data_IF_582535983458
#
_entry.id   IF_582535983458
#
_cell.length_a   1.000
_cell.length_b   1.000
_cell.length_c   1.000
_cell.angle_alpha   90.00
_cell.angle_beta   90.00
_cell.angle_gamma   90.00
#
_symmetry.space_group_name_H-M   'P 1'
#
loop_
_entity.id
_entity.type
_entity.pdbx_description
1 polymer ?
#
# COMPACT_ATOMS: atom_id res chain seq x y z
N UNK A 1 12.80 -37.25 14.32
CA UNK A 1 11.51 -37.14 13.62
C UNK A 1 11.96 -36.14 12.29
N UNK A 2 11.58 -36.86 11.40
CA UNK A 2 11.75 -35.33 10.44
C UNK A 2 10.52 -34.73 10.22
N UNK A 3 10.60 -33.19 10.28
CA UNK A 3 9.41 -32.70 9.90
C UNK A 3 9.08 -32.93 8.53
N UNK A 4 8.13 -33.04 8.39
CA UNK A 4 7.33 -33.48 6.60
C UNK A 4 7.11 -31.94 6.24
N UNK A 5 8.08 -31.76 5.20
CA UNK A 5 7.67 -30.48 4.72
C UNK A 5 6.23 -30.70 3.82
N UNK A 6 5.72 -29.27 4.14
CA UNK A 6 4.29 -28.58 4.19
C UNK A 6 4.33 -28.70 2.35
N UNK A 7 3.93 -29.02 1.75
CA UNK A 7 3.85 -28.59 0.22
C UNK A 7 2.99 -27.47 0.46
N UNK A 8 3.60 -26.36 -0.77
CA UNK A 8 3.10 -25.35 -0.92
C UNK A 8 1.58 -25.31 -1.68
N UNK A 9 1.13 -24.66 -1.40
CA UNK A 9 0.25 -24.75 -1.65
C UNK A 9 -0.52 -22.59 -1.45
N UNK A 10 -1.58 -22.12 -3.38
CA UNK A 10 -2.00 -20.74 -2.82
C UNK A 10 -3.28 -20.61 -2.43
N UNK A 11 -3.56 -21.56 -1.88
CA UNK A 11 -4.91 -21.83 -0.81
C UNK A 11 -4.80 -21.98 0.50
N UNK A 12 -3.35 -22.58 0.81
CA UNK A 12 -3.69 -23.25 2.27
C UNK A 12 -2.97 -21.95 3.19
N UNK A 13 -3.80 -21.17 4.17
CA UNK A 13 -2.62 -20.39 4.87
C UNK A 13 -1.55 -20.07 5.21
N UNK A 14 -0.12 -19.47 4.66
CA UNK A 14 1.41 -19.59 4.92
C UNK A 14 1.51 -18.68 6.17
N UNK A 15 2.63 -18.74 6.66
CA UNK A 15 3.10 -17.95 7.87
C UNK A 15 4.51 -17.74 7.41
N UNK A 16 5.03 -16.59 8.42
CA UNK A 16 6.66 -16.16 8.49
C UNK A 16 7.39 -16.87 8.05
N UNK A 17 7.14 -17.78 9.00
CA UNK A 17 7.81 -19.48 9.42
C UNK A 17 8.30 -19.83 8.06
N UNK A 18 7.53 -20.27 7.16
CA UNK A 18 7.71 -20.88 5.99
C UNK A 18 8.68 -19.79 4.48
N UNK A 19 9.02 -18.11 4.79
CA UNK A 19 9.92 -17.92 3.80
C UNK A 19 10.88 -17.75 3.63
N UNK A 20 11.53 -17.91 2.26
CA UNK A 20 13.14 -18.23 2.55
C UNK A 20 13.75 -16.70 2.28
N UNK A 21 13.06 -15.95 2.00
CA UNK A 21 13.64 -14.62 1.74
C UNK A 21 14.17 -13.89 3.14
N UNK A 22 14.93 -13.63 3.35
CA UNK A 22 16.21 -12.61 3.75
C UNK A 22 14.82 -10.85 4.61
N UNK A 23 13.96 -11.30 5.71
CA UNK A 23 13.88 -9.75 6.64
C UNK A 23 15.09 -9.37 7.02
N UNK A 24 15.44 -7.56 6.33
CA UNK A 24 15.96 -7.35 6.95
C UNK A 24 14.75 -6.17 7.61
N UNK A 25 15.32 -5.49 8.87
CA UNK A 25 14.34 -4.56 9.39
C UNK A 25 14.78 -3.48 9.50
N UNK A 26 14.32 -2.14 9.51
CA UNK A 26 14.82 -0.99 9.47
C UNK A 26 14.08 -0.24 10.91
N UNK A 27 14.45 0.09 11.72
CA UNK A 27 14.13 0.68 13.16
C UNK A 27 13.39 1.80 13.02
N UNK A 28 12.77 2.89 14.07
CA UNK A 28 12.78 3.74 14.03
C UNK A 28 13.68 5.07 14.19
N UNK A 29 14.88 4.78 14.19
CA UNK A 29 16.29 5.38 13.95
C UNK A 29 16.98 5.58 12.71
N UNK A 30 17.30 4.36 12.29
CA UNK A 30 17.32 3.97 10.82
C UNK A 30 16.34 5.00 10.26
N UNK A 31 15.10 4.54 10.58
CA UNK A 31 14.02 5.35 9.78
C UNK A 31 14.45 7.55 9.93
N UNK A 32 14.54 7.98 11.17
CA UNK A 32 15.17 9.16 11.10
C UNK A 32 16.26 9.53 10.32
N UNK A 33 17.29 8.90 10.67
CA UNK A 33 19.04 9.17 9.82
C UNK A 33 18.32 9.15 8.45
N UNK A 34 17.32 8.59 7.48
CA UNK A 34 17.19 8.65 6.27
C UNK A 34 16.00 10.31 5.99
N UNK A 35 15.47 10.67 6.69
CA UNK A 35 14.60 11.68 7.17
C UNK A 35 15.82 12.78 7.17
N UNK A 36 17.08 12.88 8.32
CA UNK A 36 17.44 13.96 7.66
C UNK A 36 18.54 13.87 6.84
N UNK A 37 19.03 12.85 6.23
CA UNK A 37 19.41 12.63 5.11
C UNK A 37 18.66 13.10 3.86
N UNK A 38 17.45 12.74 4.02
CA UNK A 38 16.41 13.42 3.14
C UNK A 38 16.68 14.75 2.73
N UNK A 39 15.85 15.38 4.34
CA UNK A 39 16.18 17.21 4.08
C UNK A 39 17.13 18.27 3.42
N UNK A 40 18.64 17.20 3.93
CA UNK A 40 19.75 17.41 3.60
C UNK A 40 20.12 18.09 2.22
N UNK A 41 19.25 16.88 1.54
CA UNK A 41 19.26 16.80 -0.05
C UNK A 41 18.58 18.20 -0.79
N UNK A 42 17.53 18.18 -0.31
CA UNK A 42 16.42 19.42 -0.59
C UNK A 42 17.31 20.15 -1.25
N UNK A 43 18.24 21.10 -0.80
CA UNK A 43 18.71 22.17 -0.90
C UNK A 43 18.75 22.29 -2.71
N UNK A 44 18.54 21.84 -3.26
CA UNK A 44 18.52 21.82 -4.87
C UNK A 44 17.05 22.00 -5.37
N UNK A 45 17.24 23.43 -6.52
CA UNK A 45 16.12 24.25 -6.76
C UNK A 45 14.55 23.59 -7.36
N UNK A 46 15.41 22.41 -7.46
CA UNK A 46 14.22 21.07 -8.24
C UNK A 46 13.68 20.19 -7.23
N UNK A 47 13.60 20.06 -6.02
CA UNK A 47 13.16 18.93 -5.49
C UNK A 47 11.83 19.10 -5.51
N UNK A 48 11.00 18.15 -6.58
CA UNK A 48 9.53 18.72 -6.70
C UNK A 48 8.58 17.54 -5.79
N UNK A 49 8.83 16.95 -4.85
CA UNK A 49 8.26 16.81 -3.49
C UNK A 49 7.91 18.15 -2.68
N UNK A 50 9.24 18.90 -2.13
CA UNK A 50 9.16 20.04 -1.61
C UNK A 50 8.14 21.61 -2.63
N UNK A 51 8.23 21.27 -3.75
CA UNK A 51 7.50 22.04 -4.38
C UNK A 51 5.95 21.82 -4.68
N UNK A 52 5.47 20.47 -4.51
CA UNK A 52 3.93 19.99 -4.32
C UNK A 52 3.87 20.18 -2.93
N UNK A 53 4.62 20.04 -1.84
CA UNK A 53 4.09 20.57 -0.25
C UNK A 53 3.56 21.91 -0.10
N UNK A 54 4.84 22.91 -0.93
CA UNK A 54 4.67 24.20 -0.68
C UNK A 54 3.41 24.71 -1.41
N UNK A 55 2.90 24.23 -2.47
CA UNK A 55 1.71 23.95 -3.32
C UNK A 55 0.69 24.26 -2.36
N UNK A 56 0.92 22.60 -1.98
CA UNK A 56 -0.87 22.25 -1.12
C UNK A 56 -0.70 23.28 0.13
N UNK A 57 0.50 23.89 0.78
CA UNK A 57 0.21 24.83 1.75
C UNK A 57 -0.24 26.11 1.28
N UNK A 58 0.25 26.32 0.11
CA UNK A 58 -0.66 27.63 -0.98
C UNK A 58 -1.74 27.61 -0.82
N UNK A 59 -2.58 26.24 -1.62
CA UNK A 59 -3.43 25.97 -2.38
C UNK A 59 -4.50 26.03 -1.20
N UNK A 60 -5.18 26.90 -0.73
CA UNK A 60 -6.44 27.06 0.07
C UNK A 60 -7.68 25.80 -0.75
N UNK A 61 -7.80 24.62 -0.26
CA UNK A 61 -8.18 23.77 -0.97
C UNK A 61 -9.67 23.23 -0.33
N UNK A 62 -10.62 24.41 -1.28
CA UNK A 62 -11.66 24.82 -0.89
C UNK A 62 -12.79 23.04 -1.19
N UNK A 63 -12.91 22.52 -1.73
CA UNK A 63 -13.17 21.35 -2.01
C UNK A 63 -13.55 20.17 -1.44
N UNK A 64 -12.92 19.76 -0.69
CA UNK A 64 -12.12 18.24 -0.07
C UNK A 64 -12.02 18.10 1.25
N UNK A 65 -13.07 17.40 1.76
CA UNK A 65 -13.74 17.04 3.44
C UNK A 65 -12.96 15.79 4.00
N UNK A 66 -13.06 14.84 2.99
CA UNK A 66 -12.71 13.72 4.06
C UNK A 66 -11.22 13.49 4.18
N UNK A 67 -10.41 13.97 3.61
CA UNK A 67 -8.69 13.96 3.87
C UNK A 67 -8.63 15.43 3.59
N UNK A 68 -7.16 15.92 4.40
CA UNK A 68 -6.63 16.75 4.26
C UNK A 68 -4.87 16.86 4.25
N UNK A 69 -4.59 17.81 3.71
CA UNK A 69 -2.71 17.90 4.20
C UNK A 69 -2.68 19.03 4.59
N UNK A 70 -1.90 19.52 5.98
CA UNK A 70 -1.85 20.73 6.37
C UNK A 70 -0.33 20.73 6.64
N UNK A 71 0.27 22.32 6.38
CA UNK A 71 1.50 23.01 6.85
C UNK A 71 1.20 24.32 6.86
N UNK A 72 0.86 24.38 7.98
CA UNK A 72 0.57 26.04 8.58
C UNK A 72 1.75 27.07 9.05
N UNK A 73 2.93 26.62 9.36
CA UNK A 73 3.73 26.84 10.42
C UNK A 73 5.02 25.97 10.27
N UNK A 74 6.22 26.77 10.86
CA UNK A 74 7.39 26.00 10.82
C UNK A 74 8.38 26.11 8.90
N UNK A 75 9.35 25.67 9.57
CA UNK A 75 10.19 25.47 7.72
C UNK A 75 9.44 24.07 7.58
N UNK A 76 9.97 23.75 6.40
CA UNK A 76 10.23 22.13 5.31
C UNK A 76 10.27 21.08 6.51
N UNK A 77 9.90 20.49 7.95
CA UNK A 77 9.84 19.11 8.50
C UNK A 77 8.37 19.00 8.50
N UNK A 78 9.36 17.05 8.50
CA UNK A 78 8.09 16.53 8.57
C UNK A 78 6.90 16.63 9.78
N UNK A 79 7.44 17.13 11.02
CA UNK A 79 6.75 17.56 12.01
C UNK A 79 5.91 18.34 12.12
N UNK A 80 5.83 19.36 11.24
CA UNK A 80 4.91 20.68 11.22
C UNK A 80 3.96 20.25 10.23
N UNK A 81 3.98 18.96 9.27
CA UNK A 81 3.58 18.76 7.99
C UNK A 81 2.36 17.72 8.72
N UNK A 82 0.62 17.59 8.63
CA UNK A 82 0.15 16.74 9.18
C UNK A 82 -1.01 16.43 8.21
N UNK A 83 -1.53 15.16 8.30
CA UNK A 83 -2.51 14.50 7.13
C UNK A 83 -3.16 13.95 7.96
N UNK A 84 -4.67 14.43 7.67
CA UNK A 84 -5.85 13.82 8.24
C UNK A 84 -5.53 12.43 7.69
N UNK A 85 -6.00 11.26 8.91
CA UNK A 85 -6.05 9.62 8.05
C UNK A 85 -7.17 8.88 7.88
N UNK A 86 -7.45 8.08 7.10
CA UNK A 86 -8.25 7.74 6.05
C UNK A 86 -9.09 6.62 6.44
N UNK A 87 -8.76 6.20 8.13
CA UNK A 87 -9.30 5.09 8.65
C UNK A 87 -9.66 5.23 10.30
N UNK A 88 -9.22 6.56 10.78
CA UNK A 88 -9.83 7.50 11.84
C UNK A 88 -10.02 8.65 12.00
N UNK A 89 -9.62 9.88 10.75
CA UNK A 89 -10.34 10.47 10.36
C UNK A 89 -9.63 11.99 11.20
N UNK A 90 -8.26 11.39 12.40
CA UNK A 90 -7.58 12.00 13.18
C UNK A 90 -6.42 13.02 12.54
N UNK A 91 -6.14 14.17 12.35
CA UNK A 91 -5.03 15.02 12.10
C UNK A 91 -3.56 14.58 12.64
N UNK A 92 -2.98 13.95 11.72
CA UNK A 92 -1.47 13.56 13.00
C UNK A 92 -0.38 14.04 12.09
N UNK A 93 0.71 14.52 12.81
CA UNK A 93 1.86 14.43 12.03
C UNK A 93 2.43 13.66 11.13
N UNK A 94 3.46 14.03 10.08
CA UNK A 94 4.13 13.05 9.09
C UNK A 94 5.45 12.39 9.72
N UNK A 95 5.77 13.30 10.73
CA UNK A 95 6.95 12.62 11.20
C UNK A 95 6.96 11.52 12.64
N UNK A 96 5.35 11.22 12.57
CA UNK A 96 5.14 9.99 13.70
C UNK A 96 5.51 8.39 12.78
N UNK A 97 6.72 7.73 13.71
CA UNK A 97 7.53 6.77 13.44
C UNK A 97 6.75 5.36 12.77
N UNK A 98 7.70 4.74 12.62
CA UNK A 98 7.35 3.62 11.79
C UNK A 98 8.65 2.78 11.49
N UNK A 99 8.34 1.05 11.86
CA UNK A 99 9.71 0.31 11.36
C UNK A 99 9.22 -0.27 9.90
N UNK A 100 10.33 -0.55 9.48
CA UNK A 100 10.57 -0.77 7.97
C UNK A 100 10.76 -2.51 7.85
N UNK A 101 9.65 -3.04 7.38
CA UNK A 101 10.41 -4.28 7.27
C UNK A 101 10.38 -5.00 5.62
N UNK A 102 11.76 -5.11 4.85
CA UNK A 102 12.28 -5.52 4.12
C UNK A 102 12.62 -6.62 3.79
N UNK A 103 11.63 -7.55 2.61
CA UNK A 103 12.33 -9.33 2.56
C UNK A 103 12.65 -9.12 1.50
N UNK A 104 13.64 -9.62 1.03
CA UNK A 104 14.61 -9.99 -0.38
C UNK A 104 15.44 -11.04 -0.50
N UNK A 105 15.50 -11.36 -2.08
CA UNK A 105 16.02 -12.68 -2.01
C UNK A 105 17.74 -12.42 -2.03
N UNK A 106 18.22 -13.30 -1.24
CA UNK A 106 19.41 -13.62 -0.70
C UNK A 106 20.72 -12.89 -1.91
N UNK A 107 20.43 -13.32 -3.02
CA UNK A 107 21.55 -13.24 -3.88
C UNK A 107 21.02 -11.59 -4.50
N UNK A 108 19.97 -10.59 -3.61
CA UNK A 108 19.90 -9.34 -3.90
C UNK A 108 20.88 -8.83 -2.68
N UNK A 109 20.82 -8.69 -1.71
CA UNK A 109 21.47 -9.06 -0.19
C UNK A 109 23.23 -8.81 -0.43
N UNK A 110 23.52 -9.92 -0.97
CA UNK A 110 25.12 -10.37 -1.56
C UNK A 110 25.40 -9.45 -2.56
N UNK A 111 24.63 -8.88 -3.15
CA UNK A 111 24.28 -7.72 -4.76
C UNK A 111 25.00 -6.65 -3.86
N UNK A 112 24.90 -6.48 -2.26
CA UNK A 112 25.22 -5.08 -1.61
C UNK A 112 24.19 -4.02 -2.29
N UNK A 113 23.17 -4.41 -2.33
CA UNK A 113 21.98 -3.16 -2.32
C UNK A 113 21.52 -3.22 -1.03
N UNK A 114 21.96 -1.69 -0.72
CA UNK A 114 21.66 -1.37 0.87
C UNK A 114 20.34 -1.15 0.80
N UNK A 115 19.32 -1.92 1.56
CA UNK A 115 18.20 -1.73 2.05
C UNK A 115 17.91 -0.07 2.37
N UNK A 116 18.61 0.34 3.30
CA UNK A 116 18.84 1.59 3.62
C UNK A 116 18.12 2.40 2.02
N UNK A 117 18.98 2.43 1.17
CA UNK A 117 19.27 2.85 -0.77
C UNK A 117 17.32 2.48 -0.35
N UNK A 118 17.38 1.46 -0.81
CA UNK A 118 16.07 1.33 -1.21
C UNK A 118 14.13 1.86 -0.72
N UNK A 119 14.28 2.34 0.86
CA UNK A 119 13.61 2.80 1.55
C UNK A 119 13.81 4.28 1.47
N UNK A 120 14.94 4.81 1.39
CA UNK A 120 15.61 6.17 0.90
C UNK A 120 14.66 6.33 -0.77
N UNK A 121 14.92 5.57 -1.42
CA UNK A 121 14.32 5.95 -2.34
C UNK A 121 12.80 6.05 -2.79
N UNK A 122 12.15 5.43 -1.86
CA UNK A 122 10.53 5.65 -1.93
C UNK A 122 10.13 6.27 -0.42
N UNK A 123 11.01 7.17 0.75
CA UNK A 123 10.85 8.26 1.61
C UNK A 123 9.82 8.88 1.86
N UNK A 124 9.66 9.95 0.63
CA UNK A 124 8.06 11.12 0.16
C UNK A 124 7.18 10.14 0.54
N UNK A 125 6.82 8.67 -0.60
CA UNK A 125 5.85 8.16 -0.67
C UNK A 125 5.49 7.34 0.94
N UNK A 126 6.37 6.39 1.41
CA UNK A 126 6.46 6.33 2.82
C UNK A 126 5.81 6.97 3.51
N UNK A 127 6.48 8.27 4.09
CA UNK A 127 6.06 8.69 4.98
C UNK A 127 4.37 9.32 5.17
N UNK A 128 3.93 9.96 3.40
CA UNK A 128 2.50 9.83 3.37
C UNK A 128 1.72 8.90 3.54
N UNK A 129 2.60 7.91 2.83
CA UNK A 129 1.80 6.70 3.28
C UNK A 129 1.26 5.95 5.02
N UNK A 130 2.15 6.63 5.76
CA UNK A 130 2.74 6.18 7.08
C UNK A 130 1.99 7.55 7.74
N UNK A 131 1.65 8.50 7.58
CA UNK A 131 1.19 9.23 7.60
C UNK A 131 -1.12 9.71 7.32
N UNK A 132 -1.54 8.79 6.08
CA UNK A 132 -2.25 8.36 5.68
C UNK A 132 -3.21 7.65 6.59
N UNK A 133 -2.48 6.59 7.19
CA UNK A 133 -3.10 5.49 8.58
C UNK A 133 -2.64 5.77 9.44
N UNK A 134 -3.39 5.80 10.33
CA UNK A 134 -3.14 5.97 12.32
C UNK A 134 -2.96 3.77 12.93
N UNK A 135 -4.55 3.46 12.17
CA UNK A 135 -4.19 1.92 12.34
C UNK A 135 -3.34 1.14 11.88
N UNK A 136 -2.44 0.07 12.30
CA UNK A 136 -1.88 -1.05 11.86
C UNK A 136 -0.75 -0.43 10.84
N UNK A 137 -0.40 0.93 10.81
CA UNK A 137 0.71 1.48 9.78
C UNK A 137 2.04 1.52 10.57
N UNK A 138 2.03 0.90 11.71
CA UNK A 138 3.77 1.06 12.69
C UNK A 138 4.60 0.50 12.45
N UNK A 139 4.16 -0.73 11.18
CA UNK A 139 5.23 -1.68 10.65
C UNK A 139 4.41 -1.91 9.48
N UNK A 140 5.75 -0.94 8.11
CA UNK A 140 5.53 -1.24 6.67
C UNK A 140 5.97 -2.15 6.68
N UNK A 141 5.67 -2.67 5.22
CA UNK A 141 6.07 -4.17 4.61
C UNK A 141 6.34 -4.16 2.77
N UNK A 142 7.65 -4.44 2.72
CA UNK A 142 8.29 -4.37 1.14
C UNK A 142 9.05 -5.67 1.12
N UNK A 143 8.30 -5.93 -0.51
CA UNK A 143 9.21 -6.98 -1.01
C UNK A 143 10.06 -6.99 -1.88
N UNK A 144 11.30 -6.83 -1.93
CA UNK A 144 12.35 -6.85 -2.91
C UNK A 144 12.24 -7.62 -4.18
N UNK A 145 12.05 -7.25 -5.62
CA UNK A 145 12.12 -8.10 -6.89
C UNK A 145 12.63 -7.41 -7.72
N UNK A 146 12.92 -8.07 -9.04
CA UNK A 146 13.45 -7.60 -10.29
C UNK A 146 12.30 -7.71 -11.47
N UNK A 147 11.15 -8.06 -11.11
CA UNK A 147 10.41 -7.68 -11.98
C UNK A 147 10.00 -6.70 -13.03
N UNK A 148 10.12 -6.98 -14.41
CA UNK A 148 9.87 -5.62 -15.48
C UNK A 148 8.36 -5.22 -15.16
N UNK A 149 8.01 -4.24 -16.27
CA UNK A 149 6.53 -3.77 -16.40
C UNK A 149 5.38 -4.36 -16.24
N UNK A 150 5.57 -5.06 -17.74
CA UNK A 150 4.37 -6.51 -17.80
C UNK A 150 4.34 -7.80 -16.59
N UNK A 151 5.78 -7.74 -16.22
CA UNK A 151 5.77 -8.74 -15.41
C UNK A 151 4.79 -8.39 -13.73
N UNK A 152 5.68 -7.02 -13.43
CA UNK A 152 4.49 -6.75 -12.73
C UNK A 152 2.97 -6.54 -12.26
N UNK A 153 2.49 -5.86 -13.47
CA UNK A 153 1.05 -5.90 -13.87
C UNK A 153 0.62 -7.64 -14.10
N UNK A 154 1.18 -8.74 -14.65
CA UNK A 154 0.72 -9.63 -14.69
C UNK A 154 0.75 -10.09 -12.99
N UNK A 155 1.97 -10.31 -12.16
CA UNK A 155 1.95 -10.21 -10.77
C UNK A 155 0.64 -9.67 -10.05
N UNK A 156 0.34 -8.72 -10.49
CA UNK A 156 -0.30 -7.60 -9.84
C UNK A 156 -2.40 -8.15 -9.61
N UNK A 157 -2.34 -8.37 -11.19
CA UNK A 157 -3.79 -8.75 -11.42
C UNK A 157 -3.80 -9.99 -10.87
N UNK A 158 -3.11 -10.95 -10.66
CA UNK A 158 -3.08 -12.11 -10.00
C UNK A 158 -3.18 -12.49 -8.68
N UNK A 159 -2.76 -11.57 -7.75
CA UNK A 159 -3.03 -11.55 -6.39
C UNK A 159 -4.46 -10.48 -6.44
N UNK A 160 -4.44 -9.36 -7.04
CA UNK A 160 -6.49 -8.99 -6.78
C UNK A 160 -7.11 -10.18 -7.47
N UNK A 161 -6.93 -10.95 -8.38
CA UNK A 161 -7.75 -12.31 -8.66
C UNK A 161 -8.09 -13.32 -7.57
N UNK A 162 -6.96 -13.51 -6.88
CA UNK A 162 -6.59 -14.46 -5.62
C UNK A 162 -7.41 -13.63 -4.64
N UNK A 163 -6.91 -13.02 -3.76
CA UNK A 163 -7.59 -12.53 -2.67
C UNK A 163 -8.89 -12.32 -2.87
N UNK A 164 -9.58 -11.51 -3.98
CA UNK A 164 -11.14 -11.41 -4.23
C UNK A 164 -11.80 -12.67 -4.25
N UNK A 165 -11.14 -13.97 -4.56
CA UNK A 165 -11.77 -15.57 -4.77
C UNK A 165 -11.84 -16.17 -3.43
N UNK A 166 -10.26 -16.76 -2.92
CA UNK A 166 -10.00 -17.17 -1.96
C UNK A 166 -9.77 -16.64 -0.33
N UNK A 167 -9.54 -15.20 0.23
CA UNK A 167 -9.52 -15.09 1.26
C UNK A 167 -10.24 -14.81 2.08
N UNK A 168 -10.44 -16.00 3.31
CA UNK A 168 -11.49 -15.64 4.23
C UNK A 168 -13.15 -16.70 4.09
N UNK A 169 -12.36 -17.27 2.72
CA UNK A 169 -13.64 -17.75 1.57
C UNK A 169 -13.00 -19.49 1.25
N UNK A 170 -14.61 -20.20 1.27
CA UNK A 170 -14.25 -21.31 0.29
C UNK A 170 -14.20 -21.21 -1.26
N UNK A 171 -12.92 -21.04 -1.74
CA UNK A 171 -13.12 -20.99 -3.18
C UNK A 171 -13.73 -21.90 -4.13
N UNK A 172 -14.39 -21.27 -5.17
CA UNK A 172 -14.77 -22.47 -6.11
C UNK A 172 -13.89 -23.31 -6.74
N UNK A 173 -14.43 -24.70 -6.82
CA UNK A 173 -13.44 -25.59 -7.87
C UNK A 173 -12.89 -25.35 -9.22
N UNK A 174 -14.07 -24.17 -9.46
CA UNK A 174 -13.20 -23.68 -11.20
C UNK A 174 -12.77 -22.53 -10.83
N UNK A 175 -12.87 -21.71 -9.89
CA UNK A 175 -11.80 -20.98 -9.50
C UNK A 175 -10.51 -20.99 -8.93
N UNK A 176 -10.12 -22.57 -8.16
CA UNK A 176 -9.26 -22.68 -7.55
C UNK A 176 -8.16 -23.30 -8.85
N UNK A 177 -9.23 -24.10 -9.46
CA UNK A 177 -8.12 -24.47 -10.91
C UNK A 177 -7.55 -23.13 -11.70
N UNK A 178 -8.34 -22.11 -11.88
CA UNK A 178 -8.04 -20.84 -12.62
C UNK A 178 -6.60 -20.60 -11.89
N UNK A 179 -6.99 -19.95 -10.21
CA UNK A 179 -5.57 -19.97 -9.53
C UNK A 179 -4.55 -20.69 -9.47
N UNK A 180 -4.42 -22.12 -9.49
CA UNK A 180 -3.52 -23.12 -10.17
C UNK A 180 -2.79 -22.57 -11.42
N UNK A 181 -3.76 -22.57 -12.67
CA UNK A 181 -3.35 -22.35 -13.58
C UNK A 181 -2.69 -21.27 -14.28
N UNK A 182 -3.03 -19.84 -13.28
CA UNK A 182 -2.40 -19.20 -13.94
C UNK A 182 -1.28 -18.80 -12.61
N UNK A 183 -1.02 -19.27 -11.21
CA UNK A 183 0.05 -19.24 -10.71
C UNK A 183 1.42 -20.15 -11.38
N UNK A 184 0.66 -21.00 -12.01
CA UNK A 184 1.93 -22.48 -12.60
C UNK A 184 2.43 -21.67 -14.18
N UNK A 185 1.55 -20.58 -15.08
CA UNK A 185 1.77 -19.50 -16.01
C UNK A 185 2.77 -18.73 -15.12
N UNK A 186 2.56 -18.08 -14.44
CA UNK A 186 3.32 -17.30 -14.23
C UNK A 186 4.75 -17.20 -13.57
N UNK A 187 4.42 -18.66 -12.81
CA UNK A 187 5.98 -19.56 -11.81
C UNK A 187 6.78 -19.60 -13.23
N UNK A 188 6.10 -20.30 -14.40
CA UNK A 188 6.67 -20.57 -15.53
C UNK A 188 7.89 -19.47 -16.43
N UNK A 189 6.53 -18.63 -16.76
CA UNK A 189 7.34 -17.50 -16.97
C UNK A 189 8.35 -16.67 -16.40
N UNK A 190 8.43 -16.47 -15.19
CA UNK A 190 9.16 -15.73 -14.52
C UNK A 190 10.32 -16.82 -14.44
N UNK A 191 10.78 -17.85 -13.84
CA UNK A 191 11.25 -19.22 -14.23
C UNK A 191 12.36 -18.51 -15.05
N UNK A 192 11.61 -19.15 -16.24
CA UNK A 192 12.20 -18.64 -17.36
C UNK A 192 13.53 -17.70 -17.46
N UNK A 193 12.94 -16.41 -17.12
CA UNK A 193 13.75 -15.50 -16.49
C UNK A 193 14.23 -14.81 -16.20
N UNK A 194 14.98 -16.05 -15.30
CA UNK A 194 15.37 -16.43 -13.65
C UNK A 194 15.38 -15.19 -12.89
N UNK A 195 13.93 -14.90 -12.77
CA UNK A 195 13.59 -13.73 -11.82
C UNK A 195 13.60 -13.96 -10.57
N UNK A 196 14.04 -13.29 -9.59
CA UNK A 196 14.44 -13.13 -8.21
C UNK A 196 13.28 -11.68 -7.27
N UNK A 197 12.66 -12.40 -6.50
CA UNK A 197 12.18 -13.72 -5.71
C UNK A 197 11.31 -14.92 -7.10
N UNK A 198 11.70 -16.32 -6.76
CA UNK A 198 11.01 -16.67 -7.86
C UNK A 198 9.07 -16.80 -7.64
N UNK A 199 8.63 -16.63 -8.15
CA UNK A 199 6.98 -16.48 -8.07
C UNK A 199 6.63 -17.71 -6.67
N UNK A 200 6.54 -18.45 -6.42
CA UNK A 200 6.15 -19.05 -5.14
C UNK A 200 6.67 -18.53 -3.80
N UNK A 201 7.86 -17.97 -3.77
CA UNK A 201 8.56 -17.51 -2.85
C UNK A 201 7.85 -16.23 -2.51
N UNK A 202 7.70 -15.21 -3.33
CA UNK A 202 7.05 -14.01 -3.56
C UNK A 202 5.37 -14.25 -3.31
N UNK A 203 4.57 -15.06 -3.77
CA UNK A 203 3.28 -15.06 -3.24
C UNK A 203 3.05 -16.10 -2.00
N UNK A 204 4.23 -16.42 -1.74
CA UNK A 204 4.01 -17.25 -0.18
C UNK A 204 4.36 -15.85 0.88
N UNK A 205 5.17 -15.26 0.50
CA UNK A 205 5.81 -14.08 1.31
C UNK A 205 4.57 -12.97 1.86
N UNK A 206 4.04 -12.37 0.63
CA UNK A 206 2.78 -11.69 0.10
C UNK A 206 1.56 -11.89 0.86
N UNK A 207 1.45 -13.64 1.21
CA UNK A 207 -0.22 -13.74 1.84
C UNK A 207 0.36 -14.59 3.17
N UNK A 208 1.29 -14.16 3.60
CA UNK A 208 1.99 -14.68 5.25
C UNK A 208 1.77 -13.69 5.87
N UNK A 209 2.41 -12.52 5.04
CA UNK A 209 2.15 -11.02 5.68
C UNK A 209 0.93 -10.23 5.47
N UNK A 210 -0.06 -11.08 4.72
CA UNK A 210 -1.18 -10.78 4.65
C UNK A 210 -2.25 -11.66 5.97
N UNK A 211 -1.86 -12.65 6.23
CA UNK A 211 -2.63 -13.85 7.07
C UNK A 211 -2.04 -13.43 8.56
N UNK A 212 -0.96 -12.76 8.52
CA UNK A 212 -0.60 -13.02 10.23
C UNK A 212 -0.57 -11.02 10.39
N UNK A 213 0.28 -10.32 9.59
CA UNK A 213 0.16 -9.20 10.25
C UNK A 213 -1.06 -7.78 9.67
N UNK A 214 -1.27 -8.09 8.80
CA UNK A 214 -2.73 -7.68 8.05
C UNK A 214 -2.48 -5.88 8.17
N UNK A 215 -1.60 -5.63 7.68
CA UNK A 215 -1.69 -4.00 7.39
C UNK A 215 -2.60 -3.39 6.12
N UNK A 216 -2.47 -2.05 6.42
CA UNK A 216 -3.45 -1.75 5.36
C UNK A 216 -3.25 -1.24 4.51
N UNK A 217 -1.40 -1.37 3.63
CA UNK A 217 -0.82 -1.67 2.12
C UNK A 217 0.59 -2.64 2.60
N UNK A 218 0.82 -2.82 1.59
CA UNK A 218 2.50 -3.80 1.62
C UNK A 218 2.71 -3.05 -0.16
N UNK A 219 3.97 -3.19 -0.42
CA UNK A 219 4.97 -2.60 -1.57
C UNK A 219 5.66 -3.81 -2.14
N UNK A 220 5.37 -4.06 -3.41
CA UNK A 220 6.16 -4.83 -4.43
C UNK A 220 7.31 -3.74 -4.96
N UNK A 221 8.59 -3.41 -4.81
CA UNK A 221 9.33 -3.06 -5.01
C UNK A 221 10.52 -3.33 -6.23
N UNK A 222 10.98 -2.62 -7.48
CA UNK A 222 11.84 -3.36 -8.41
C UNK A 222 12.75 -1.81 -8.12
N UNK A 223 14.28 -2.72 -8.50
CA UNK A 223 14.92 -1.34 -8.24
C UNK A 223 15.52 -1.71 -9.87
N UNK A 224 14.36 -2.57 -11.37
CA UNK A 224 15.10 -2.18 -12.63
C UNK A 224 14.01 -0.80 -12.69
N UNK A 225 15.21 0.15 -14.28
CA UNK A 225 14.48 1.09 -14.10
C UNK A 225 13.90 0.90 -15.34
N UNK A 226 13.70 -0.23 -16.00
CA UNK A 226 12.66 -0.59 -16.71
C UNK A 226 11.27 -1.28 -16.23
N UNK A 227 11.04 -1.02 -14.88
CA UNK A 227 9.79 -1.42 -14.46
C UNK A 227 9.57 -0.33 -13.03
N UNK A 228 8.34 -0.40 -12.38
CA UNK A 228 7.79 0.43 -11.19
C UNK A 228 7.75 -0.45 -10.31
N UNK A 229 7.61 0.60 -8.16
CA UNK A 229 6.79 -0.42 -7.62
C UNK A 229 5.40 -0.26 -7.15
N UNK A 230 5.18 -1.36 -7.23
CA UNK A 230 3.58 -0.95 -6.81
C UNK A 230 3.03 -1.15 -4.81
N UNK A 231 2.36 -0.38 -4.95
CA UNK A 231 1.66 -0.67 -3.59
C UNK A 231 0.31 -1.24 -3.77
N UNK A 232 -0.18 -2.02 -2.76
CA UNK A 232 -0.82 -2.91 -2.66
C UNK A 232 -1.94 -2.84 -1.51
N UNK A 233 -2.84 -2.22 -2.04
CA UNK A 233 -4.29 -1.63 -0.76
C UNK A 233 -4.90 -2.86 -0.35
N UNK A 234 -5.14 -3.41 0.94
CA UNK A 234 -6.02 -4.40 1.53
C UNK A 234 -7.42 -4.47 1.55
N UNK A 235 -7.84 -2.82 1.64
CA UNK A 235 -9.24 -2.76 0.98
C UNK A 235 -9.20 -1.06 0.68
N UNK A 236 -10.30 -0.74 -0.19
CA UNK A 236 -10.28 0.39 -0.50
C UNK A 236 -10.46 2.18 -0.03
N UNK A 237 -11.22 1.39 1.42
CA UNK A 237 -10.85 2.21 2.57
C UNK A 237 -9.38 3.02 2.77
N UNK A 238 -8.44 1.80 2.31
CA UNK A 238 -6.73 2.74 2.65
C UNK A 238 -6.41 3.31 1.53
N UNK A 239 -7.12 3.33 0.09
CA UNK A 239 -6.68 4.36 -1.14
C UNK A 239 -7.15 5.60 -0.30
N UNK A 240 -5.66 6.38 -0.91
CA UNK A 240 -6.10 7.90 -0.89
C UNK A 240 -7.10 8.80 -1.85
N UNK A 241 -7.02 9.73 -0.78
CA UNK A 241 -8.21 10.47 -2.08
C UNK A 241 -7.54 11.36 -3.50
N UNK A 242 -8.01 11.11 -4.44
CA UNK A 242 -7.73 11.52 -5.71
C UNK A 242 -7.59 13.07 -4.96
N UNK A 243 -8.63 13.52 -4.82
CA UNK A 243 -9.08 15.32 -4.76
C UNK A 243 -7.45 15.73 -4.28
N UNK A 244 -6.66 15.27 -3.33
CA UNK A 244 -4.88 15.48 -3.07
C UNK A 244 -3.91 15.17 -3.60
N UNK A 245 -3.98 14.05 -4.36
CA UNK A 245 -2.73 13.07 -4.56
C UNK A 245 -2.82 12.95 -6.37
N UNK A 246 -3.90 13.84 -6.80
CA UNK A 246 -3.98 13.75 -8.42
C UNK A 246 -3.03 14.21 -9.27
N UNK A 247 -2.47 15.45 -8.70
CA UNK A 247 -0.92 15.78 -8.98
C UNK A 247 0.44 15.40 -7.94
N UNK A 248 0.09 14.85 -7.50
CA UNK A 248 1.65 14.22 -6.71
C UNK A 248 2.94 13.87 -7.67
N UNK A 249 3.54 14.10 -6.99
CA UNK A 249 5.13 14.19 -8.26
C UNK A 249 5.18 12.65 -8.85
N UNK A 250 5.50 12.82 -9.67
CA UNK A 250 5.65 11.82 -10.45
C UNK A 250 6.85 11.51 -10.98
N UNK A 251 8.08 10.70 -11.21
CA UNK A 251 9.09 10.95 -11.72
C UNK A 251 10.22 9.48 -11.32
N UNK A 252 11.18 9.71 -11.93
CA UNK A 252 12.44 9.03 -11.70
C UNK A 252 13.62 9.99 -11.75
N UNK A 253 14.41 9.88 -10.60
CA UNK A 253 15.42 10.57 -10.53
C UNK A 253 16.93 10.64 -11.98
N UNK A 254 16.55 10.13 -12.46
CA UNK A 254 17.44 10.22 -13.84
C UNK A 254 16.91 10.68 -14.87
N UNK A 255 17.43 11.77 -14.87
CA UNK A 255 17.19 13.14 -16.39
C UNK A 255 16.97 11.96 -17.78
N UNK A 256 17.16 11.27 -18.19
CA UNK A 256 16.51 10.11 -19.15
C UNK A 256 15.17 9.75 -19.03
N UNK A 257 14.50 9.84 -18.03
CA UNK A 257 13.19 9.11 -17.37
C UNK A 257 12.55 10.28 -18.42
N UNK A 258 11.03 9.73 -18.98
CA UNK A 258 10.20 10.45 -19.27
C UNK A 258 8.63 10.44 -18.65
N UNK A 259 7.84 11.13 -18.64
CA UNK A 259 6.86 11.52 -17.89
C UNK A 259 6.23 10.15 -17.18
N UNK A 260 6.01 9.18 -17.85
CA UNK A 260 5.83 8.03 -17.66
C UNK A 260 6.52 7.38 -16.35
N UNK A 261 7.44 7.43 -15.88
CA UNK A 261 8.28 6.28 -15.29
C UNK A 261 8.50 6.53 -13.78
N UNK A 262 6.91 6.33 -13.36
CA UNK A 262 6.75 6.35 -11.89
C UNK A 262 7.54 5.03 -11.23
N UNK A 263 8.53 5.16 -11.00
CA UNK A 263 9.64 4.27 -9.83
C UNK A 263 8.41 3.69 -8.41
N UNK A 264 7.60 4.69 -7.77
CA UNK A 264 6.40 3.94 -7.33
C UNK A 264 5.39 4.09 -8.14
N UNK A 265 3.84 3.28 -8.24
CA UNK A 265 2.65 3.80 -9.22
C UNK A 265 1.77 4.28 -7.68
N UNK A 266 2.18 5.80 -7.25
CA UNK A 266 0.98 6.10 -6.44
C UNK A 266 -0.44 6.22 -7.20
N UNK A 267 -1.36 6.34 -6.14
CA UNK A 267 -2.48 5.90 -6.55
C UNK A 267 -3.57 7.25 -6.60
N UNK A 268 -2.42 7.95 -7.87
CA UNK A 268 -3.55 9.38 -8.04
C UNK A 268 -5.14 10.05 -8.41
N UNK A 269 -5.26 8.60 -9.13
CA UNK A 269 -6.84 8.34 -9.46
C UNK A 269 -6.98 7.86 -8.40
N UNK A 270 -7.26 7.87 -6.71
CA UNK A 270 -7.90 7.39 -6.05
C UNK A 270 -8.11 5.57 -6.13
N UNK A 271 -9.19 5.24 -5.99
CA UNK A 271 -9.69 3.91 -5.60
C UNK A 271 -9.58 2.96 -7.17
N UNK A 272 -9.77 4.30 -8.11
CA UNK A 272 -9.48 3.19 -9.60
C UNK A 272 -8.31 3.68 -10.58
N UNK A 273 -7.26 3.96 -9.44
CA UNK A 273 -6.08 3.90 -9.95
C UNK A 273 -5.17 2.90 -9.28
N UNK A 274 -5.99 2.52 -7.98
CA UNK A 274 -4.82 1.73 -6.92
C UNK A 274 -5.50 0.77 -7.04
N UNK A 275 -4.14 -0.40 -7.21
CA UNK A 275 -4.16 -2.04 -6.80
C UNK A 275 -4.85 -2.37 -5.37
N UNK A 276 -6.05 -2.50 -5.48
CA UNK A 276 -6.62 -2.75 -4.45
C UNK A 276 -7.12 -4.08 -4.61
N UNK A 277 -6.51 -5.01 -3.10
CA UNK A 277 -6.75 -6.29 -2.92
C UNK A 277 -7.98 -7.34 -2.28
N UNK A 278 -9.00 -6.29 -1.71
CA UNK A 278 -10.27 -6.43 -1.28
C UNK A 278 -10.03 -7.81 -0.36
N UNK A 279 -9.22 -7.68 0.66
CA UNK A 279 -8.95 -8.98 1.80
C UNK A 279 -9.96 -9.20 2.76
N UNK A 280 -10.82 -8.01 2.22
CA UNK A 280 -12.09 -7.78 3.87
C UNK A 280 -13.66 -7.95 3.23
N UNK A 281 -13.49 -8.70 2.53
CA UNK A 281 -15.05 -8.96 1.92
C UNK A 281 -15.78 -9.61 2.59
N UNK A 282 -16.56 -8.92 3.38
CA UNK A 282 -17.15 -9.64 4.66
C UNK A 282 -18.18 -10.68 3.63
N UNK A 283 -19.07 -11.14 4.52
CA UNK A 283 -20.12 -12.12 4.06
C UNK A 283 -21.46 -11.12 3.84
N UNK A 284 -21.94 -10.83 2.73
CA UNK A 284 -22.57 -9.83 2.16
C UNK A 284 -23.72 -10.62 2.00
N UNK A 285 -24.43 -11.05 1.58
CA UNK A 285 -25.24 -12.07 0.41
C UNK A 285 -25.94 -12.92 1.84
N UNK A 286 -25.57 -13.59 2.62
CA UNK A 286 -26.03 -14.29 3.48
C UNK A 286 -27.14 -13.45 4.48
N UNK A 287 -26.52 -11.83 4.91
CA UNK A 287 -27.96 -10.99 5.61
C UNK A 287 -28.86 -10.96 5.76
N UNK A 288 -29.61 -11.35 4.50
CA UNK A 288 -31.20 -11.11 4.25
C UNK A 288 -31.48 -11.85 4.85
N UNK A 289 -31.06 -13.22 4.45
CA UNK A 289 -31.97 -14.47 5.32
C UNK A 289 -31.64 -15.17 6.07
N UNK A 290 -32.64 -13.89 7.67
CA UNK A 290 -33.34 -14.48 8.90
C UNK A 290 -32.04 -14.86 10.00
N UNK A 291 -31.60 -15.45 9.61
CA UNK A 291 -30.42 -16.17 10.79
C UNK A 291 -29.80 -15.77 11.92
N UNK A 292 -30.69 -15.53 12.59
CA UNK A 292 -30.28 -15.70 14.43
C UNK A 292 -29.44 -16.32 15.10
N UNK A 293 -28.39 -16.70 14.45
CA UNK A 293 -27.36 -18.17 14.68
C UNK A 293 -26.25 -17.32 15.12
N UNK A 294 -26.01 -17.29 16.20
CA UNK A 294 -24.59 -17.61 17.18
C UNK A 294 -23.60 -16.92 16.78
N UNK A 295 -22.96 -15.61 16.77
CA UNK A 295 -21.53 -15.43 17.48
C UNK A 295 -20.81 -16.10 16.96
N UNK A 296 -20.02 -16.27 15.83
CA UNK A 296 -18.65 -16.80 16.09
C UNK A 296 -17.88 -15.96 15.04
N UNK A 297 -16.88 -15.46 15.75
CA UNK A 297 -15.42 -14.84 14.80
C UNK A 297 -15.85 -14.05 13.62
N UNK A 298 -17.01 -13.25 13.66
CA UNK A 298 -17.21 -12.61 12.62
C UNK A 298 -16.51 -11.29 12.50
N UNK A 299 -15.29 -11.15 11.09
CA UNK A 299 -14.65 -10.21 10.32
C UNK A 299 -15.35 -9.00 10.90
N UNK A 300 -14.51 -7.74 12.02
CA UNK A 300 -14.97 -6.74 11.66
C UNK A 300 -15.00 -5.79 10.56
N UNK A 301 -15.82 -5.55 9.59
CA UNK A 301 -16.22 -5.06 8.70
C UNK A 301 -15.40 -3.53 8.54
N UNK A 302 -14.07 -3.38 7.97
CA UNK A 302 -13.51 -2.04 7.89
C UNK A 302 -14.21 -0.92 7.76
N UNK A 303 -14.97 -0.21 8.48
CA UNK A 303 -15.26 1.30 8.13
C UNK A 303 -14.62 2.35 8.93
N UNK A 304 -14.97 3.39 7.60
CA UNK A 304 -13.92 4.96 8.02
C UNK A 304 -14.84 5.29 9.13
N UNK A 305 -14.14 5.79 10.25
CA UNK A 305 -14.45 6.37 11.65
C UNK A 305 -14.08 7.71 11.69
N UNK A 306 -14.98 8.52 12.70
CA UNK A 306 -15.06 9.60 13.32
C UNK A 306 -14.35 9.25 14.49
N UNK A 307 -13.02 9.60 14.64
CA UNK A 307 -12.29 9.49 15.84
C UNK A 307 -12.06 10.29 16.88
N UNK A 308 -12.08 10.67 18.16
CA UNK A 308 -11.74 11.85 19.04
C UNK A 308 -10.03 12.18 18.80
N UNK A 309 -9.29 12.91 18.48
CA UNK A 309 -8.20 13.39 17.78
C UNK A 309 -7.39 13.38 18.57
N UNK A 310 -7.23 13.33 19.94
CA UNK A 310 -5.80 12.43 20.83
C UNK A 310 -5.97 11.30 21.03
N UNK A 311 -4.67 10.95 20.44
CA UNK A 311 -4.37 9.49 20.40
C UNK A 311 -4.66 8.19 21.02
N UNK A 312 -4.51 8.93 22.07
CA UNK A 312 -5.39 7.48 23.20
C UNK A 312 -6.52 7.25 23.42
N UNK A 313 -7.22 8.10 22.92
CA UNK A 313 -8.95 8.09 22.71
C UNK A 313 -9.23 7.06 21.72
N UNK A 314 -9.71 6.04 22.15
CA UNK A 314 -10.92 4.95 21.23
C UNK A 314 -12.17 5.53 20.95
N UNK A 315 -12.94 6.63 21.73
CA UNK A 315 -14.18 7.47 21.00
C UNK A 315 -14.64 7.54 19.98
N UNK A 316 -15.17 7.20 19.58
CA UNK A 316 -15.86 7.15 17.75
C UNK A 316 -17.14 7.62 18.08
N UNK A 317 -17.30 8.97 17.49
CA UNK A 317 -18.58 9.38 16.85
C UNK A 317 -19.40 9.03 16.05
N UNK A 318 -18.76 8.69 15.12
CA UNK A 318 -19.17 7.95 14.04
C UNK A 318 -18.95 6.55 13.15
N UNK A 319 -19.48 5.91 12.99
CA UNK A 319 -19.32 4.87 12.18
C UNK A 319 -19.96 5.59 11.27
N UNK A 320 -18.89 5.15 9.92
CA UNK A 320 -19.72 5.82 8.60
C UNK A 320 -20.47 4.74 8.05
N UNK A 321 -21.76 4.81 7.65
CA UNK A 321 -22.78 3.94 7.12
C UNK A 321 -22.04 3.16 6.14
N UNK A 322 -21.41 2.22 5.92
CA UNK A 322 -20.99 0.79 5.33
C UNK A 322 -20.98 1.44 3.97
N UNK A 323 -19.68 2.13 2.99
CA UNK A 323 -20.19 2.84 1.99
C UNK A 323 -20.55 1.61 0.69
N UNK A 324 -21.51 1.57 -0.26
CA UNK A 324 -21.60 0.93 -1.04
C UNK A 324 -20.61 0.84 -1.25
N UNK A 325 -19.74 -0.74 -1.97
CA UNK A 325 -18.61 -0.38 -2.19
C UNK A 325 -18.57 -0.09 -4.15
N UNK A 326 -17.67 -0.07 -4.19
CA UNK A 326 -17.75 0.63 -5.92
C UNK A 326 -18.03 -0.77 -6.73
N UNK A 327 -17.01 -1.72 -6.49
CA UNK A 327 -17.66 -2.65 -7.39
C UNK A 327 -19.20 -3.58 -6.95
N UNK A 328 -19.55 -3.30 -6.34
CA UNK A 328 -21.14 -3.21 -6.47
C UNK A 328 -22.18 -2.27 -7.10
N UNK A 329 -21.76 -0.75 -7.20
CA UNK A 329 -22.27 0.11 -8.04
C UNK A 329 -21.96 -0.06 -9.34
N UNK A 330 -20.44 -0.50 -9.80
CA UNK A 330 -20.30 -1.26 -10.97
C UNK A 330 -20.72 -2.66 -11.34
N UNK A 331 -21.81 -3.20 -10.59
CA UNK A 331 -22.20 -4.74 -11.04
C UNK A 331 -23.58 -3.85 -11.34
N UNK A 332 -23.98 -3.09 -10.62
CA UNK A 332 -25.41 -2.63 -10.72
C UNK A 332 -25.54 -1.96 -12.02
N UNK A 333 -24.44 -1.03 -12.21
CA UNK A 333 -24.01 -0.57 -13.48
C UNK A 333 -24.04 -0.90 -14.94
N UNK A 334 -24.10 -2.22 -14.61
CA UNK A 334 -23.46 -3.40 -16.03
C UNK A 334 -25.03 -4.09 -16.19
N UNK A 335 -25.60 -4.65 -15.03
CA UNK A 335 -26.92 -5.63 -14.77
C UNK A 335 -27.54 -4.78 -15.31
N UNK A 336 -28.17 -3.26 -15.15
CA UNK A 336 -29.19 -2.45 -15.46
C UNK A 336 -28.41 -2.22 -16.98
N UNK A 337 -27.43 -2.59 -17.75
CA UNK A 337 -26.75 -2.23 -19.25
C UNK A 337 -27.07 -3.59 -19.86
N UNK A 338 -26.69 -4.51 -19.43
CA UNK A 338 -27.39 -5.71 -19.85
C UNK A 338 -28.55 -6.36 -19.91
N UNK A 339 -29.11 -6.14 -19.42
CA UNK A 339 -31.07 -5.63 -19.13
C UNK A 339 -31.54 -4.92 -20.61
N UNK A 340 -31.15 -3.15 -20.23
CA UNK A 340 -31.76 -2.61 -21.44
C UNK A 340 -31.37 -2.85 -22.63
N UNK A 341 -30.60 -3.88 -23.20
CA UNK A 341 -30.16 -4.34 -24.90
C UNK A 341 -30.98 -5.58 -24.85
N UNK A 342 -31.55 -6.12 -24.51
CA UNK A 342 -32.70 -7.34 -25.25
C UNK A 342 -33.49 -6.98 -25.30
N UNK A 343 -34.52 -5.94 -25.51
CA UNK A 343 -35.79 -6.13 -25.97
C UNK A 343 -36.14 -5.76 -27.36
N UNK A 344 -34.83 -5.55 -27.86
CA UNK A 344 -35.37 -5.41 -29.69
C UNK A 344 -34.21 -5.93 -30.65
N UNK A 345 -33.97 -6.90 -31.12
CA UNK A 345 -32.84 -7.48 -32.40
C UNK A 345 -33.49 -8.05 -33.54
N UNK A 346 -33.54 -7.33 -34.15
CA UNK A 346 -33.63 -8.39 -35.72
C UNK A 346 -32.51 -8.75 -36.22
N UNK A 347 -32.22 -10.15 -36.93
CA UNK A 347 -31.21 -10.51 -37.41
C UNK A 347 -30.22 -9.55 -38.24
N UNK A 348 -29.06 -9.17 -37.83
CA UNK A 348 -28.10 -8.15 -38.48
C UNK A 348 -27.02 -8.75 -38.71
N UNK A 349 -27.23 -8.64 -40.26
CA UNK A 349 -25.90 -9.02 -41.25
C UNK A 349 -24.15 -8.97 -40.78
N UNK A 350 -23.99 -8.79 -39.37
CA UNK A 350 -22.84 -8.78 -38.80
C UNK A 350 -21.73 -9.58 -39.06
N UNK A 351 -21.98 -11.32 -39.47
CA UNK A 351 -21.43 -12.20 -39.17
C UNK A 351 -20.44 -12.20 -40.31
N UNK A 352 -20.57 -11.68 -41.20
CA UNK A 352 -20.00 -12.23 -42.42
C UNK A 352 -18.81 -11.04 -42.42
N UNK A 353 -18.85 -9.93 -42.08
CA UNK A 353 -17.50 -9.49 -41.81
C UNK A 353 -16.58 -9.36 -40.94
N UNK A 354 -16.61 -10.31 -40.15
CA UNK A 354 -15.83 -10.81 -39.27
C UNK A 354 -15.35 -12.26 -39.70
N UNK A 355 -15.83 -13.17 -40.80
CA UNK A 355 -15.53 -14.37 -41.14
C UNK A 355 -14.68 -14.02 -42.66
N UNK A 356 -15.01 -12.74 -43.34
CA UNK A 356 -14.17 -12.16 -44.11
C UNK A 356 -12.75 -11.36 -43.41
N UNK A 357 -12.62 -10.97 -42.34
CA UNK A 357 -11.11 -10.27 -41.22
C UNK A 357 -10.60 -11.58 -41.28
N UNK A 358 -10.90 -12.93 -40.67
CA UNK A 358 -9.91 -14.16 -40.24
C UNK A 358 -9.60 -14.59 -41.66
N UNK A 359 -10.20 -14.72 -42.90
CA UNK A 359 -9.83 -15.13 -43.96
C UNK A 359 -8.39 -14.24 -44.86
N UNK A 360 -8.30 -12.97 -43.95
CA UNK A 360 -7.36 -12.18 -44.40
C UNK A 360 -5.89 -12.41 -43.50
N UNK A 361 -6.00 -12.31 -42.56
CA UNK A 361 -5.38 -13.03 -41.36
C UNK A 361 -4.59 -14.42 -41.60
N UNK A 362 -5.39 -15.54 -42.09
CA UNK A 362 -4.54 -16.85 -42.24
C UNK A 362 -3.89 -16.76 -43.57
N UNK A 363 -4.63 -15.59 -44.87
CA UNK A 363 -3.62 -15.60 -45.38
C UNK A 363 -2.03 -14.49 -45.41
N UNK A 364 -1.70 -13.98 -44.39
CA UNK A 364 -0.58 -13.16 -43.92
C UNK A 364 0.38 -14.65 -42.79
N UNK A 365 -0.22 -15.37 -42.68
CA UNK A 365 0.89 -16.08 -41.86
C UNK A 365 1.26 -17.44 -42.88
N UNK A 366 0.47 -17.79 -44.40
CA UNK A 366 1.01 -18.62 -44.55
C UNK A 366 1.96 -17.89 -46.29
N UNK A 367 2.52 -17.00 -45.95
CA UNK A 367 3.24 -16.83 -46.75
C UNK A 367 4.50 -15.88 -46.74
N UNK A 368 5.39 -16.40 -45.40
CA UNK A 368 6.67 -15.86 -44.69
C UNK A 368 7.48 -17.19 -44.76
N UNK A 369 7.22 -18.12 -45.37
CA UNK A 369 8.52 -19.08 -45.76
C UNK A 369 9.72 -19.42 -46.43
N UNK A 370 10.50 -17.99 -47.33
CA UNK A 370 11.36 -18.83 -48.39
C UNK A 370 12.20 -17.52 -48.12
N UNK A 371 13.54 -18.17 -48.31
CA UNK A 371 15.20 -17.49 -48.55
C UNK A 371 15.77 -16.13 -47.34
N UNK A 372 16.38 -17.26 -46.74
CA UNK A 372 17.57 -16.43 -45.91
C UNK A 372 18.56 -17.37 -46.37
N UNK A 373 19.50 -17.28 -47.37
CA UNK A 373 20.93 -18.18 -47.57
C UNK A 373 22.39 -16.94 -47.04
N UNK A 374 23.21 -18.10 -47.23
CA UNK A 374 24.36 -17.23 -46.47
C UNK A 374 25.02 -16.29 -46.69
N UNK A 375 25.34 -15.54 -46.61
CA UNK A 375 26.78 -14.37 -47.18
C UNK A 375 27.75 -14.43 -45.53
N UNK A 376 28.90 -14.77 -45.77
CA UNK A 376 30.04 -14.59 -44.83
C UNK A 376 30.96 -13.59 -45.80
N UNK A 377 31.11 -12.52 -44.99
CA UNK A 377 32.08 -11.43 -45.12
C UNK A 377 33.08 -10.39 -43.97
N UNK A 378 33.96 -10.15 -43.93
CA UNK A 378 35.18 -9.57 -42.92
C UNK A 378 34.55 -8.56 -42.39
N UNK A 379 35.13 -8.95 -41.06
CA UNK A 379 35.00 -7.48 -40.07
C UNK A 379 35.59 -6.92 -40.45
N UNK A 380 35.90 -5.72 -39.46
CA UNK A 380 37.04 -4.63 -38.96
C UNK A 380 36.42 -3.66 -37.64
N UNK A 381 37.39 -3.47 -37.02
CA UNK A 381 37.57 -2.34 -35.49
C UNK A 381 36.08 -1.52 -35.65
N UNK A 382 35.67 -1.17 -34.25
CA UNK A 382 35.14 -0.23 -33.67
C UNK A 382 35.33 -0.15 -32.12
N UNK A 383 35.77 1.01 -31.11
CA UNK A 383 36.55 0.97 -30.31
C UNK A 383 35.93 1.43 -28.68
N UNK A 384 36.38 0.69 -28.29
CA UNK A 384 35.69 0.48 -26.86
C UNK A 384 35.62 1.69 -26.10
N UNK A 385 34.79 2.09 -26.24
CA UNK A 385 35.12 4.38 -25.11
C UNK A 385 34.58 3.32 -23.98
N UNK A 386 35.50 3.15 -22.99
CA UNK A 386 35.39 3.42 -21.60
C UNK A 386 35.59 4.38 -20.92
N UNK A 387 33.81 5.00 -20.22
CA UNK A 387 33.96 5.65 -19.34
C UNK A 387 34.20 5.68 -17.72
N UNK A 388 35.25 5.40 -17.92
CA UNK A 388 35.98 5.41 -16.32
C UNK A 388 35.94 6.22 -15.33
N UNK A 389 34.57 6.56 -14.25
CA UNK A 389 34.91 7.53 -12.87
C UNK A 389 35.70 7.44 -12.37
N UNK A 390 36.47 7.83 -11.82
CA UNK A 390 38.06 7.95 -10.78
C UNK A 390 36.75 8.29 -9.55
N UNK A 391 37.03 6.89 -8.60
CA UNK A 391 37.16 7.31 -7.17
C UNK A 391 37.67 7.47 -5.97
N UNK A 392 37.88 8.85 -5.91
CA UNK A 392 39.02 9.60 -5.22
C UNK A 392 38.99 9.17 -3.98
N UNK A 393 39.66 8.57 -3.24
CA UNK A 393 39.36 7.98 -1.47
C UNK A 393 40.51 8.77 -1.02
N UNK A 394 40.23 9.81 -0.08
CA UNK A 394 40.79 10.27 1.44
C UNK A 394 40.03 10.79 2.07
N UNK A 395 40.13 10.93 3.19
CA UNK A 395 41.23 10.23 4.09
C UNK A 395 40.85 10.21 5.57
N UNK A 396 41.30 9.31 6.77
CA UNK A 396 41.11 9.04 7.99
C UNK A 396 40.83 10.17 9.16
N UNK A 397 39.83 10.29 9.86
CA UNK A 397 40.14 10.09 11.24
C UNK A 397 38.93 10.59 12.13
N UNK A 398 38.75 9.22 13.32
CA UNK A 398 39.17 9.27 14.02
C UNK A 398 38.65 9.54 15.57
N UNK A 399 37.91 9.83 16.43
CA UNK A 399 37.68 9.99 17.70
C UNK A 399 36.72 8.86 18.40
N UNK A 400 36.94 8.24 19.30
CA UNK A 400 36.14 7.36 20.12
C UNK A 400 35.95 8.11 21.75
N UNK A 401 34.81 8.43 21.79
CA UNK A 401 34.63 9.11 23.29
C UNK A 401 33.63 8.00 24.20
N UNK A 402 34.36 7.11 24.71
CA UNK A 402 33.73 6.46 25.97
C UNK A 402 33.02 7.31 27.16
N UNK A 403 31.20 7.01 27.11
CA UNK A 403 30.71 7.83 27.94
C UNK A 403 29.83 6.85 29.08
N UNK A 404 30.50 5.98 29.36
CA UNK A 404 29.51 4.69 30.51
C UNK A 404 28.81 5.66 31.66
N UNK A 405 27.62 5.65 31.68
CA UNK A 405 26.34 5.98 32.78
C UNK A 405 25.21 5.41 32.37
N UNK A 406 24.06 4.37 33.58
CA UNK A 406 24.61 3.78 34.54
C UNK A 406 23.45 4.07 35.56
N UNK A 407 22.67 3.80 35.26
CA UNK A 407 21.04 4.09 36.94
C UNK A 407 20.01 2.79 35.98
N UNK A 408 20.09 2.07 36.76
CA UNK A 408 18.74 1.20 37.14
C UNK A 408 17.55 1.42 37.79
N UNK A 409 16.79 1.90 37.57
CA UNK A 409 15.41 1.66 38.31
C UNK A 409 14.64 0.59 37.92
N UNK A 410 14.50 -0.14 39.33
CA UNK A 410 13.69 -1.09 39.48
C UNK A 410 12.30 -1.13 39.87
N UNK A 411 11.52 -0.86 39.09
CA UNK A 411 10.35 -0.58 39.46
C UNK A 411 9.19 -1.94 40.21
N UNK A 412 9.13 -1.99 41.11
CA UNK A 412 8.24 -3.33 41.60
C UNK A 412 7.20 -4.09 41.40
N UNK A 413 6.76 -5.21 41.09
CA UNK A 413 5.70 -5.90 41.09
C UNK A 413 4.51 -5.72 41.91
N UNK A 414 3.10 -5.74 41.43
CA UNK A 414 1.94 -5.07 42.19
C UNK A 414 0.86 -6.03 41.71
N UNK A 415 0.80 -7.26 42.14
CA UNK A 415 -0.49 -8.27 41.78
C UNK A 415 -1.09 -8.61 42.83
N UNK A 416 -2.56 -7.77 42.49
CA UNK A 416 -3.39 -8.48 43.48
C UNK A 416 -4.94 -7.81 43.04
N UNK A 417 -6.06 -8.55 43.37
CA UNK A 417 -6.90 -8.19 42.59
C UNK A 417 -7.81 -9.26 42.24
N UNK A 418 -8.99 -9.82 43.30
CA UNK A 418 -10.16 -11.06 42.70
C UNK A 418 -11.01 -10.01 42.04
N UNK A 419 -11.36 -10.44 41.38
CA UNK A 419 -12.97 -10.28 40.59
C UNK A 419 -14.27 -11.55 40.21
N UNK A 420 -15.24 -11.83 40.78
CA UNK A 420 -15.59 -13.09 40.53
C UNK A 420 -16.68 -13.06 39.60
N UNK A 421 -16.95 -13.51 38.94
CA UNK A 421 -17.10 -14.08 37.60
C UNK A 421 -19.06 -14.29 37.72
N UNK A 422 -19.67 -13.08 37.78
CA UNK A 422 -21.33 -13.46 38.43
C UNK A 422 -22.20 -13.98 37.56
N UNK A 423 -22.37 -14.72 36.67
CA UNK A 423 -23.16 -14.67 35.09
C UNK A 423 -24.21 -14.66 35.47
N UNK A 424 -24.46 -13.13 35.13
CA UNK A 424 -25.87 -12.76 35.55
C UNK A 424 -26.77 -11.81 34.50
N UNK A 425 -28.25 -12.62 33.94
CA UNK A 425 -29.44 -12.29 33.38
C UNK A 425 -29.02 -11.48 31.85
N UNK A 426 -29.76 -11.74 30.78
CA UNK A 426 -29.97 -10.87 29.58
C UNK A 426 -30.73 -9.89 29.87
N UNK A 427 -30.53 -8.89 30.48
CA UNK A 427 -31.23 -7.74 30.34
C UNK A 427 -30.65 -6.71 29.53
N UNK A 428 -31.71 -6.01 28.50
CA UNK A 428 -31.75 -4.97 27.58
C UNK A 428 -31.51 -3.91 28.23
N UNK A 429 -29.95 -3.59 28.91
CA UNK A 429 -29.87 -2.46 29.24
C UNK A 429 -29.52 -1.54 28.33
N UNK A 430 -30.51 0.37 28.15
CA UNK A 430 -30.42 1.24 27.16
C UNK A 430 -28.91 1.41 27.09
N UNK A 431 -28.27 1.11 25.90
CA UNK A 431 -26.98 1.33 25.42
C UNK A 431 -26.62 3.16 25.60
N UNK A 432 -25.88 3.39 26.66
CA UNK A 432 -25.49 4.42 26.66
C UNK A 432 -25.42 5.55 25.15
N UNK A 433 -26.11 7.01 25.37
CA UNK A 433 -25.49 7.63 23.87
C UNK A 433 -24.08 7.95 23.47
N UNK A 434 -24.32 7.51 22.30
CA UNK A 434 -22.88 7.90 21.90
C UNK A 434 -22.42 9.63 21.86
N UNK A 435 -21.66 10.02 22.36
CA UNK A 435 -20.51 11.09 22.43
C UNK A 435 -20.92 12.23 20.88
N UNK A 436 -21.37 13.12 21.11
CA UNK A 436 -21.71 13.77 20.05
C UNK A 436 -20.51 14.54 19.10
N UNK A 437 -19.21 14.78 20.30
CA UNK A 437 -18.25 15.59 19.95
C UNK A 437 -18.27 16.51 19.79
N UNK A 438 -17.08 17.46 20.15
CA UNK A 438 -16.99 18.94 19.96
C UNK A 438 -15.55 19.12 18.72
N UNK A 439 -16.17 19.93 17.95
CA UNK A 439 -15.19 20.22 17.18
C UNK A 439 -14.20 21.38 17.39
N UNK A 440 -12.88 21.71 17.57
CA UNK A 440 -12.65 22.82 17.59
C UNK A 440 -12.86 24.02 16.65
N UNK A 441 -13.10 25.19 18.17
CA UNK A 441 -14.11 26.54 17.87
C UNK A 441 -13.31 27.11 17.00
N UNK A 442 -11.47 27.09 16.79
CA UNK A 442 -10.63 27.69 16.40
C UNK A 442 -10.80 27.33 14.67
N UNK A 443 -10.17 26.04 14.54
CA UNK A 443 -9.91 25.28 13.09
C UNK A 443 -11.37 24.83 12.58
N UNK A 444 -12.18 24.25 13.38
CA UNK A 444 -13.28 23.48 12.88
C UNK A 444 -12.55 22.08 12.67
N UNK A 445 -11.47 21.89 12.31
CA UNK A 445 -10.77 20.42 11.53
C UNK A 445 -10.81 19.00 12.54
N UNK A 446 -10.28 19.76 13.63
CA UNK A 446 -10.36 18.12 14.50
C UNK A 446 -11.76 17.82 15.77
N UNK A 447 -11.77 17.08 15.97
CA UNK A 447 -12.68 16.78 17.40
C UNK A 447 -12.64 16.38 17.96
N UNK A 448 -13.15 16.06 19.48
CA UNK A 448 -12.84 15.58 20.72
C UNK A 448 -14.28 15.17 21.39
N UNK A 449 -13.87 14.10 22.39
CA UNK A 449 -15.13 13.60 22.67
C UNK A 449 -15.26 14.88 24.35
N UNK A 450 -14.37 15.17 24.54
CA UNK A 450 -14.23 16.36 26.09
C UNK A 450 -13.58 17.33 25.45
N UNK A 451 -13.15 18.48 26.59
CA UNK A 451 -12.52 19.36 26.61
C UNK A 451 -11.21 19.19 27.50
N UNK A 452 -10.86 17.76 28.08
CA UNK A 452 -10.02 17.25 28.41
C UNK A 452 -8.98 16.67 27.25
N UNK A 453 -9.86 16.03 26.70
CA UNK A 453 -9.24 15.35 25.49
C UNK A 453 -8.40 16.92 24.44
N UNK A 454 -9.12 17.52 24.31
CA UNK A 454 -8.55 18.98 23.71
C UNK A 454 -7.47 19.82 24.36
N UNK A 455 -7.54 19.82 25.48
CA UNK A 455 -6.39 20.27 26.28
C UNK A 455 -4.87 19.44 26.28
N UNK A 456 -5.38 17.97 26.51
CA UNK A 456 -3.93 16.86 26.35
C UNK A 456 -3.43 16.50 24.76
N UNK A 457 -4.67 17.07 23.74
CA UNK A 457 -3.80 17.00 22.64
C UNK A 457 -3.42 18.30 22.08
N UNK A 458 -3.42 19.31 23.09
CA UNK A 458 -3.52 21.15 22.32
C UNK A 458 -1.83 21.73 22.21
N UNK A 459 -0.87 20.67 22.58
CA UNK A 459 0.48 21.06 22.62
C UNK A 459 0.87 20.63 21.03
N UNK A 460 0.21 19.90 20.62
CA UNK A 460 0.45 19.20 19.01
C UNK A 460 -0.44 20.00 18.46
N UNK A 461 -2.04 19.95 18.56
CA UNK A 461 -2.57 20.73 17.43
C UNK A 461 -2.48 22.13 17.48
N UNK A 462 -1.67 22.80 18.55
CA UNK A 462 -1.85 24.26 18.41
C UNK A 462 -0.73 24.59 17.52
N UNK A 463 -0.08 23.52 16.78
CA UNK A 463 0.91 24.07 15.57
C UNK A 463 0.34 23.60 14.20
N UNK A 464 -0.82 23.44 13.95
CA UNK A 464 -1.81 23.60 13.08
C UNK A 464 -3.22 24.13 13.43
N UNK A 465 -3.56 24.58 14.29
CA UNK A 465 -4.74 25.26 14.45
C UNK A 465 -4.76 26.65 14.34
N UNK A 466 -5.18 26.61 12.76
CA UNK A 466 -5.53 28.10 12.25
C UNK A 466 -6.79 28.57 12.67
N UNK A 467 -7.60 29.77 12.11
CA UNK A 467 -8.80 30.00 11.69
C UNK A 467 -8.87 29.61 10.08
N UNK A 468 -9.72 28.97 9.80
CA UNK A 468 -10.32 28.70 8.29
C UNK A 468 -10.97 29.88 8.18
N UNK A 469 -10.23 30.86 7.39
CA UNK A 469 -11.76 31.30 6.61
C UNK A 469 -12.25 31.00 5.50
N UNK A 470 -13.34 29.73 6.08
CA UNK A 470 -14.12 29.13 5.05
C UNK A 470 -14.95 30.47 4.28
N UNK A 471 -14.50 31.67 3.35
CA UNK A 471 -15.16 31.91 2.55
C UNK A 471 -15.83 31.76 1.08
#
# INVERSE_FOLDING_TARGET
>A
MSKQQRHYSPLAPTSLDMTELVKTTLDDESTLMLIDKWLEHRGQPHDAYYEWFRDVRERRQSHNQKQILVWNKGEFDPENIFCRTVDTGRLIPLHRMWTTHVYCHRSMQERKLPMLQVVFTMLPELMLLRGMHETRCDEIFIIVTDLKRQEMDDVTEYFKFVFQNSFGRVCKPSVERQIQYEHMRISHTLHRRHRLPCFPQLDLTLRAILHEKKPPFLILFSPQPTSYSQILFTHPSYVPDEGIFFDYPTGCPNPCCTEDCEMIRFPRRGVEGASVLEVYKGRRNNAAKGAKGRSGGGAKRIKERDMCNWVECDACFSEGPAQPSYAAVRTAEREERDEEHDTGREPSAKSDRDRERNRREDRRRSGNEEDCRDTSADGTNSEGSRCSVESNSNSTNSDAKSCANGNSISHAVNRGGNDAHTTGSNGDTPKPPRPTGQLCSKCKLVKYCSAEHQRMDWEEHKRVCVKMNWG
#
